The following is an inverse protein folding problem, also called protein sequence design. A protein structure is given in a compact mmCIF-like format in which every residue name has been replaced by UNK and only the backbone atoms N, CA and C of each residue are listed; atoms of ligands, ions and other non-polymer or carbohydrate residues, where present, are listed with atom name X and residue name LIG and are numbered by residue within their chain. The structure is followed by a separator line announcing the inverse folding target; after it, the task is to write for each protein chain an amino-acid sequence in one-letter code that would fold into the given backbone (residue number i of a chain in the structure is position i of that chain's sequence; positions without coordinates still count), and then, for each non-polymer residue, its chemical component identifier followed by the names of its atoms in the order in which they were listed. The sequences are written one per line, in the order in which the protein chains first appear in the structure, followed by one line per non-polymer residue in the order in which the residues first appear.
data_IF_541498078811
#
_entry.id   IF_541498078811
#
_cell.length_a   1.000
_cell.length_b   1.000
_cell.length_c   1.000
_cell.angle_alpha   90.00
_cell.angle_beta   90.00
_cell.angle_gamma   90.00
#
_symmetry.space_group_name_H-M   'P 1'
#
loop_
_entity.id
_entity.type
_entity.pdbx_description
1 polymer ?
#
# COMPACT_ATOMS: atom_id res chain seq x y z
N UNK A 1 5.77 19.52 -10.36
CA UNK A 1 4.37 18.94 -10.42
C UNK A 1 4.95 17.68 -11.36
N UNK A 2 4.74 16.46 -11.69
CA UNK A 2 4.93 15.51 -12.63
C UNK A 2 4.13 14.57 -12.94
N UNK A 3 4.18 14.32 -14.27
CA UNK A 3 2.82 13.25 -14.72
C UNK A 3 3.16 11.96 -15.25
N UNK A 4 2.74 10.93 -14.72
CA UNK A 4 3.10 9.54 -15.48
C UNK A 4 1.59 9.22 -15.89
N UNK A 5 1.31 9.33 -17.37
CA UNK A 5 0.06 8.01 -17.75
C UNK A 5 0.31 6.81 -17.70
N UNK A 6 -0.49 6.14 -17.07
CA UNK A 6 -0.49 4.47 -16.75
C UNK A 6 -1.53 3.97 -18.15
N UNK A 7 -1.02 3.06 -18.80
CA UNK A 7 -1.50 2.28 -19.84
C UNK A 7 -2.34 1.66 -19.84
N UNK A 8 -3.29 1.97 -19.17
CA UNK A 8 -4.55 0.45 -19.14
C UNK A 8 -5.37 1.12 -20.15
N UNK A 9 -6.26 -0.11 -20.11
CA UNK A 9 -7.99 0.17 -20.82
C UNK A 9 -9.06 0.66 -19.72
N UNK A 10 -9.43 1.78 -19.17
CA UNK A 10 -8.97 2.83 -20.40
C UNK A 10 -7.57 3.66 -19.33
N UNK A 11 -6.85 4.46 -20.33
CA UNK A 11 -5.15 4.85 -19.64
C UNK A 11 -5.68 6.43 -18.45
N UNK A 12 -5.06 6.54 -17.87
CA UNK A 12 -5.10 7.47 -16.44
C UNK A 12 -4.39 8.41 -16.44
N UNK A 13 -4.45 9.09 -15.56
CA UNK A 13 -2.99 10.06 -15.20
C UNK A 13 -2.66 9.93 -13.66
N UNK A 14 -1.03 10.00 -13.05
CA UNK A 14 -0.96 9.91 -12.33
C UNK A 14 -0.10 11.53 -11.80
N UNK A 15 -0.84 12.20 -11.36
CA UNK A 15 -0.24 13.68 -10.90
C UNK A 15 0.74 13.70 -9.52
N UNK A 16 1.57 14.34 -9.33
CA UNK A 16 2.70 14.09 -7.81
C UNK A 16 3.02 15.92 -8.55
N UNK A 17 3.30 16.13 -6.89
CA UNK A 17 3.70 17.56 -6.65
C UNK A 17 3.53 17.84 -5.80
N UNK A 18 3.76 19.26 -5.26
CA UNK A 18 3.27 20.15 -3.84
C UNK A 18 2.10 21.14 -4.96
N UNK A 19 1.78 21.24 -3.81
CA UNK A 19 0.22 22.25 -4.08
C UNK A 19 -0.98 21.88 -4.78
N UNK A 20 -0.95 20.66 -5.19
CA UNK A 20 -2.11 19.99 -5.79
C UNK A 20 -3.66 19.90 -5.72
N UNK A 21 -3.62 19.80 -3.87
CA UNK A 21 -4.63 20.14 -3.67
C UNK A 21 -5.38 21.82 -3.76
N UNK A 22 -4.98 22.79 -3.92
CA UNK A 22 -5.18 23.76 -4.86
C UNK A 22 -5.39 23.61 -5.88
N UNK A 23 -5.50 23.14 -6.99
CA UNK A 23 -6.03 22.26 -8.36
C UNK A 23 -6.79 21.62 -8.48
N UNK A 24 -6.93 20.44 -7.47
CA UNK A 24 -7.79 19.38 -7.83
C UNK A 24 -9.34 19.39 -8.68
N UNK A 25 -9.36 21.00 -8.52
CA UNK A 25 -11.14 21.33 -9.04
C UNK A 25 -10.30 20.88 -10.68
N UNK A 26 -9.56 21.79 -10.81
CA UNK A 26 -9.02 22.16 -12.35
C UNK A 26 -8.52 20.63 -13.12
N UNK A 27 -7.99 19.50 -12.29
CA UNK A 27 -8.05 18.33 -12.46
C UNK A 27 -8.97 17.27 -12.46
N UNK A 28 -10.19 17.87 -11.66
CA UNK A 28 -11.25 17.02 -11.73
C UNK A 28 -12.33 17.17 -12.86
N UNK A 29 -12.60 18.69 -13.21
CA UNK A 29 -13.14 19.79 -14.20
C UNK A 29 -13.40 18.57 -15.72
N UNK A 30 -12.52 18.22 -16.19
CA UNK A 30 -12.62 17.47 -17.72
C UNK A 30 -13.31 16.16 -17.27
N UNK A 31 -13.69 15.54 -15.90
CA UNK A 31 -14.36 14.28 -15.16
C UNK A 31 -15.51 14.35 -14.47
N UNK A 32 -15.82 15.58 -14.19
CA UNK A 32 -16.92 15.40 -13.43
C UNK A 32 -17.76 17.00 -13.39
N UNK A 33 -17.05 18.12 -14.87
CA UNK A 33 -17.79 18.82 -15.19
C UNK A 33 -19.81 18.45 -15.61
N UNK A 34 -20.33 19.13 -15.23
CA UNK A 34 -21.98 19.18 -15.14
C UNK A 34 -22.29 17.94 -13.73
N UNK A 35 -21.61 17.36 -13.09
CA UNK A 35 -21.70 16.12 -12.21
C UNK A 35 -21.22 16.33 -10.94
N UNK A 36 -21.65 15.74 -9.82
CA UNK A 36 -21.31 15.97 -8.37
C UNK A 36 -20.43 14.76 -7.98
N UNK A 37 -19.70 15.42 -7.18
CA UNK A 37 -18.45 14.69 -6.28
C UNK A 37 -19.30 14.21 -5.10
N UNK A 38 -18.86 12.43 -4.74
CA UNK A 38 -19.16 11.96 -3.63
C UNK A 38 -17.54 12.11 -2.90
N UNK A 39 -16.73 12.61 -2.02
CA UNK A 39 -16.19 12.67 -1.80
C UNK A 39 -15.70 11.26 -0.37
N UNK A 40 -15.41 10.51 -0.89
CA UNK A 40 -14.84 9.88 0.69
C UNK A 40 -13.64 9.94 1.35
N UNK A 41 -13.67 10.00 2.72
CA UNK A 41 -12.61 10.65 3.21
C UNK A 41 -12.23 9.79 4.77
N UNK A 42 -11.36 10.03 5.50
CA UNK A 42 -10.94 8.85 6.87
C UNK A 42 -11.54 9.99 7.74
N UNK A 43 -12.28 10.13 8.40
CA UNK A 43 -12.24 10.84 9.97
C UNK A 43 -10.99 11.65 10.16
N UNK A 44 -10.15 11.44 9.96
CA UNK A 44 -9.01 11.67 10.84
C UNK A 44 -8.40 12.76 9.62
N UNK A 45 -8.04 12.49 8.08
CA UNK A 45 -7.88 13.53 7.06
C UNK A 45 -8.88 14.41 6.83
N UNK A 46 -10.09 14.08 6.83
CA UNK A 46 -11.47 14.84 6.74
C UNK A 46 -11.38 16.48 7.57
N UNK A 47 -10.89 16.45 8.76
CA UNK A 47 -10.68 17.50 9.14
C UNK A 47 -9.41 18.58 8.80
N UNK A 48 -8.46 18.01 8.22
CA UNK A 48 -6.87 17.92 7.99
C UNK A 48 -7.64 18.90 6.34
N UNK A 49 -8.22 18.39 5.51
CA UNK A 49 -7.67 18.75 4.35
C UNK A 49 -9.36 19.04 3.35
N UNK A 50 -10.22 17.94 3.85
CA UNK A 50 -11.87 18.43 3.84
C UNK A 50 -12.13 19.86 3.02
N UNK A 51 -11.97 20.93 3.78
CA UNK A 51 -12.84 21.91 3.52
C UNK A 51 -11.84 22.36 2.27
N UNK A 52 -10.70 22.46 2.23
CA UNK A 52 -9.83 22.68 1.02
C UNK A 52 -9.76 22.05 0.07
N UNK A 53 -9.96 20.97 0.01
CA UNK A 53 -10.40 20.40 -1.02
C UNK A 53 -11.94 20.22 -1.70
N UNK A 54 -13.03 20.52 -1.15
CA UNK A 54 -13.93 20.70 -1.25
C UNK A 54 -14.04 22.09 -2.26
N UNK A 55 -13.21 22.97 -1.10
CA UNK A 55 -13.64 24.50 -1.93
C UNK A 55 -12.72 24.59 -2.88
N UNK A 56 -11.21 23.77 -3.62
CA UNK A 56 -11.05 23.98 -4.30
C UNK A 56 -11.31 23.32 -6.07
N UNK A 57 -12.45 22.35 -5.52
CA UNK A 57 -13.87 21.29 -6.47
C UNK A 57 -14.70 22.44 -6.96
N UNK A 58 -15.30 23.23 -5.51
CA UNK A 58 -16.80 24.29 -6.06
C UNK A 58 -15.98 25.28 -6.62
N UNK A 59 -15.11 25.93 -6.38
CA UNK A 59 -14.36 27.03 -7.35
C UNK A 59 -14.77 26.57 -9.01
N UNK A 60 -14.73 25.34 -9.19
CA UNK A 60 -15.39 24.85 -10.48
C UNK A 60 -16.67 24.46 -11.27
N UNK A 61 -17.48 25.08 -9.80
CA UNK A 61 -18.80 24.71 -10.21
C UNK A 61 -19.20 23.39 -9.80
N UNK A 62 -18.51 22.43 -9.51
CA UNK A 62 -18.67 21.10 -9.37
C UNK A 62 -19.50 21.24 -7.70
N UNK A 63 -20.59 20.95 -7.54
CA UNK A 63 -21.29 20.10 -6.23
C UNK A 63 -19.85 18.90 -5.71
N UNK A 64 -19.94 19.34 -4.39
CA UNK A 64 -18.86 18.15 -3.08
C UNK A 64 -19.94 18.07 -1.85
N UNK A 65 -20.16 16.39 -1.81
CA UNK A 65 -20.54 15.74 -0.92
C UNK A 65 -19.47 15.46 0.19
N UNK A 66 -19.49 14.94 1.26
CA UNK A 66 -18.38 14.27 2.08
C UNK A 66 -18.81 13.84 2.61
N UNK A 67 -18.18 12.05 2.72
CA UNK A 67 -18.71 10.70 3.24
C UNK A 67 -17.33 10.92 4.38
N UNK A 68 -17.46 11.26 5.56
CA UNK A 68 -16.18 10.18 5.98
C UNK A 68 -16.52 9.03 6.96
N UNK A 69 -15.61 8.38 6.98
CA UNK A 69 -15.65 6.90 7.34
C UNK A 69 -14.60 6.65 8.35
N UNK A 70 -14.66 6.07 9.71
CA UNK A 70 -13.58 5.49 10.16
C UNK A 70 -12.97 4.64 9.66
N UNK A 71 -11.28 4.72 9.45
CA UNK A 71 -10.50 3.64 8.76
C UNK A 71 -9.98 2.89 9.95
N UNK A 72 -10.49 1.51 10.05
CA UNK A 72 -9.31 0.67 10.63
C UNK A 72 -8.99 -0.79 9.95
N UNK A 73 -8.21 -1.58 10.12
CA UNK A 73 -8.34 -3.06 9.54
C UNK A 73 -9.57 -3.88 9.11
N UNK A 74 -10.17 -3.51 10.65
CA UNK A 74 -11.73 -3.95 10.78
C UNK A 74 -12.67 -3.42 10.19
N UNK A 75 -12.55 -2.35 9.56
CA UNK A 75 -13.39 -1.70 8.87
C UNK A 75 -13.33 -1.73 7.37
N UNK A 76 -12.25 -1.93 7.04
CA UNK A 76 -11.97 -2.59 5.52
C UNK A 76 -12.76 -4.00 5.10
N UNK A 77 -13.96 -3.72 4.92
CA UNK A 77 -15.00 -4.81 4.49
C UNK A 77 -15.92 -4.47 4.05
N UNK A 78 -16.91 -5.34 3.78
CA UNK A 78 -18.03 -5.16 3.02
C UNK A 78 -19.16 -4.30 3.69
N UNK A 79 -19.38 -4.58 4.71
CA UNK A 79 -20.42 -3.65 5.41
C UNK A 79 -19.96 -2.32 4.94
N UNK A 80 -18.71 -1.61 5.34
CA UNK A 80 -18.73 -0.72 5.48
C UNK A 80 -18.99 -0.14 3.47
N UNK A 81 -18.77 -0.57 2.76
CA UNK A 81 -18.89 -0.51 1.34
C UNK A 81 -20.47 -0.67 1.10
N UNK A 82 -20.99 -1.72 1.65
CA UNK A 82 -22.54 -1.32 1.81
C UNK A 82 -23.32 -0.20 2.38
N UNK A 83 -22.87 0.37 3.45
CA UNK A 83 -23.28 1.62 3.64
C UNK A 83 -22.86 2.55 3.33
N UNK A 84 -21.71 2.90 2.44
CA UNK A 84 -21.43 4.12 1.46
C UNK A 84 -22.85 3.80 -0.03
N UNK A 85 -22.78 2.55 -0.58
CA UNK A 85 -23.54 2.21 -1.19
C UNK A 85 -24.57 3.03 -1.31
N UNK A 86 -25.28 2.55 0.33
CA UNK A 86 -26.73 3.08 0.41
C UNK A 86 -27.13 4.34 1.16
N UNK A 87 -25.88 5.15 0.87
CA UNK A 87 -25.65 7.08 1.26
C UNK A 87 -26.11 7.27 0.01
N UNK A 88 -24.30 6.94 -1.05
CA UNK A 88 -25.06 7.24 -2.35
C UNK A 88 -26.17 7.01 -2.81
N UNK A 89 -27.04 6.07 -2.60
CA UNK A 89 -28.32 5.97 -3.50
C UNK A 89 -29.69 6.84 -2.59
N UNK A 90 -29.57 6.89 -1.27
CA UNK A 90 -29.93 7.87 -1.01
C UNK A 90 -29.76 9.10 -1.29
N UNK A 91 -28.66 9.50 -1.32
CA UNK A 91 -28.39 11.29 -1.68
C UNK A 91 -28.69 11.50 -3.67
N UNK A 92 -29.00 10.19 -4.03
CA UNK A 92 -29.49 10.25 -5.58
C UNK A 92 -28.40 10.74 -6.66
N UNK A 93 -27.14 9.45 -5.81
CA UNK A 93 -26.03 10.05 -7.15
C UNK A 93 -26.21 9.32 -8.28
N UNK A 94 -25.77 9.43 -9.62
CA UNK A 94 -25.83 8.93 -10.57
C UNK A 94 -24.49 7.98 -10.97
N UNK A 95 -24.76 7.04 -12.19
CA UNK A 95 -23.74 6.64 -12.66
C UNK A 95 -22.43 7.68 -13.62
N UNK A 96 -22.96 8.91 -13.96
CA UNK A 96 -22.29 10.20 -14.94
C UNK A 96 -21.70 10.95 -13.31
N UNK A 97 -21.55 10.84 -12.34
CA UNK A 97 -21.46 11.09 -10.96
C UNK A 97 -19.81 11.09 -10.83
N UNK A 98 -19.19 11.49 -9.77
CA UNK A 98 -17.56 11.22 -9.38
C UNK A 98 -17.38 10.46 -7.84
N UNK A 99 -17.21 9.12 -7.66
CA UNK A 99 -15.98 9.42 -6.26
C UNK A 99 -15.03 9.76 -6.14
N UNK A 100 -14.76 10.55 -5.47
CA UNK A 100 -13.09 11.27 -4.91
C UNK A 100 -12.80 10.54 -3.67
N UNK A 101 -11.65 9.76 -3.52
CA UNK A 101 -11.19 9.74 -2.46
C UNK A 101 -9.97 10.62 -2.02
N UNK A 102 -9.68 11.00 -0.21
CA UNK A 102 -8.80 11.54 0.52
C UNK A 102 -8.41 11.05 1.26
N UNK A 103 -7.77 9.88 1.02
CA UNK A 103 -7.18 9.04 2.34
C UNK A 103 -5.83 8.25 2.00
N UNK A 104 -5.19 7.31 3.01
CA UNK A 104 -4.79 6.25 3.19
C UNK A 104 -5.12 5.23 2.13
N UNK A 105 -4.19 3.91 1.57
CA UNK A 105 -4.80 3.00 1.08
C UNK A 105 -5.70 2.33 1.07
N UNK A 106 -6.39 2.05 2.51
CA UNK A 106 -7.63 1.68 3.12
C UNK A 106 -8.78 2.06 2.58
N UNK A 107 -8.61 3.80 2.44
CA UNK A 107 -9.52 4.52 1.93
C UNK A 107 -9.83 3.81 0.52
N UNK A 108 -8.82 4.14 -0.28
CA UNK A 108 -8.98 3.79 -1.78
C UNK A 108 -9.23 2.60 -2.01
N UNK A 109 -8.94 1.56 -1.28
CA UNK A 109 -9.38 0.30 -1.41
C UNK A 109 -11.05 0.25 -1.08
N UNK A 110 -11.25 0.71 -0.19
CA UNK A 110 -13.41 0.75 -0.30
C UNK A 110 -13.45 2.11 -0.76
N UNK A 111 -13.20 3.22 -1.56
CA UNK A 111 -13.84 4.05 -2.41
C UNK A 111 -13.61 2.96 -4.11
N UNK A 112 -12.42 2.01 -4.26
CA UNK A 112 -12.53 1.39 -5.54
C UNK A 112 -13.31 0.77 -5.40
N UNK A 113 -13.82 -0.49 -4.32
CA UNK A 113 -14.49 -1.27 -4.00
C UNK A 113 -16.21 -0.50 -4.46
N UNK A 114 -16.46 0.73 -4.03
CA UNK A 114 -17.26 1.21 -3.66
C UNK A 114 -17.92 1.78 -5.32
N UNK A 115 -16.64 2.46 -5.73
CA UNK A 115 -17.19 2.63 -7.39
C UNK A 115 -17.44 1.16 -8.32
N UNK A 116 -16.52 0.09 -8.01
CA UNK A 116 -17.00 -0.76 -9.33
C UNK A 116 -18.00 -1.49 -8.72
N UNK A 117 -19.11 -1.02 -7.90
CA UNK A 117 -20.31 -2.01 -7.23
C UNK A 117 -21.54 -0.61 -7.59
N UNK A 118 -21.24 0.11 -7.27
CA UNK A 118 -21.98 1.33 -7.44
C UNK A 118 -22.79 1.41 -9.06
N UNK A 119 -23.73 1.07 -9.49
CA UNK A 119 -24.66 1.27 -10.70
C UNK A 119 -23.82 -0.09 -11.55
N UNK A 120 -23.01 -0.57 -11.51
CA UNK A 120 -22.54 -1.50 -12.19
C UNK A 120 -20.90 -0.69 -13.10
N UNK A 121 -20.59 0.22 -11.72
CA UNK A 121 -19.49 1.31 -12.18
C UNK A 121 -19.62 2.66 -11.97
N UNK A 122 -19.06 3.19 -11.38
CA UNK A 122 -19.08 5.14 -11.42
C UNK A 122 -17.69 5.38 -11.55
N UNK A 123 -17.14 6.35 -11.94
CA UNK A 123 -15.55 6.97 -11.99
C UNK A 123 -15.72 7.36 -10.69
N UNK A 124 -14.28 6.95 -10.79
CA UNK A 124 -13.32 6.93 -9.02
C UNK A 124 -11.88 7.67 -9.48
N UNK A 125 -11.70 8.58 -8.56
CA UNK A 125 -10.52 9.49 -8.41
C UNK A 125 -9.41 9.11 -6.98
N UNK A 126 -8.61 8.84 -6.92
CA UNK A 126 -7.38 8.62 -5.92
C UNK A 126 -6.66 10.16 -5.79
N UNK A 127 -6.88 10.72 -3.82
CA UNK A 127 -6.06 11.61 -3.83
C UNK A 127 -5.52 10.79 -2.78
N UNK A 128 -4.62 10.15 -2.74
CA UNK A 128 -3.70 9.52 -1.33
C UNK A 128 -3.25 10.66 -0.67
N UNK A 129 -3.21 10.27 0.53
CA UNK A 129 -2.84 11.00 1.64
C UNK A 129 -1.55 10.60 2.68
N UNK A 130 -1.00 9.52 2.31
CA UNK A 130 0.23 8.62 2.60
C UNK A 130 1.10 8.52 1.80
N UNK A 131 2.48 8.18 2.24
CA UNK A 131 3.15 7.48 1.80
C UNK A 131 3.02 6.64 0.85
N UNK A 132 2.65 5.22 1.66
CA UNK A 132 2.12 4.31 0.94
C UNK A 132 1.30 4.34 -0.29
N UNK A 133 0.36 5.03 0.15
CA UNK A 133 -0.09 5.28 -0.85
C UNK A 133 -0.24 6.01 -2.18
N UNK A 134 0.46 6.73 -1.90
CA UNK A 134 1.32 7.51 -3.04
C UNK A 134 2.20 6.77 -4.23
N UNK A 135 2.65 5.96 -3.56
CA UNK A 135 3.87 4.87 -3.63
C UNK A 135 3.50 3.73 -4.47
N UNK A 136 2.19 3.13 -3.86
CA UNK A 136 1.70 1.63 -4.39
C UNK A 136 0.04 1.78 -4.62
N UNK A 137 -0.18 2.04 -3.44
CA UNK A 137 -2.21 1.31 -2.98
C UNK A 137 -2.85 2.25 -3.92
N UNK A 138 -2.73 3.63 -3.94
CA UNK A 138 -3.63 4.25 -5.26
C UNK A 138 -3.36 4.16 -6.75
N UNK A 139 -2.33 3.48 -7.43
CA UNK A 139 -2.11 2.97 -8.31
C UNK A 139 -2.38 1.86 -8.84
N UNK A 140 -2.93 1.63 -9.71
CA UNK A 140 -3.44 0.02 -10.39
C UNK A 140 -4.53 -0.42 -9.93
N UNK A 141 -5.51 0.00 -9.94
CA UNK A 141 -6.91 -0.06 -10.00
C UNK A 141 -7.55 -0.88 -8.88
N UNK A 142 -5.89 -1.74 -8.06
CA UNK A 142 -6.59 -3.02 -7.13
C UNK A 142 -7.08 -2.30 -5.67
N UNK A 143 -8.75 -2.92 -5.61
CA UNK A 143 -9.74 -2.43 -4.47
C UNK A 143 -10.34 -4.01 -3.75
N UNK A 144 -9.31 -4.15 -2.72
CA UNK A 144 -9.98 -4.79 -1.78
C UNK A 144 -10.17 -4.98 -0.57
N UNK A 145 -10.83 -6.03 0.07
CA UNK A 145 -11.74 -5.99 1.40
C UNK A 145 -11.24 -7.36 2.06
N UNK A 146 -11.26 -7.06 3.03
CA UNK A 146 -11.10 -8.50 4.21
C UNK A 146 -12.20 -8.94 4.52
N UNK A 147 -12.21 -10.37 4.78
CA UNK A 147 -12.89 -11.54 5.39
C UNK A 147 -12.45 -11.61 6.81
N UNK A 148 -13.07 -12.50 7.77
CA UNK A 148 -12.99 -12.86 9.45
C UNK A 148 -11.10 -13.59 8.85
N UNK A 149 -11.67 -14.59 7.77
CA UNK A 149 -10.80 -15.94 6.78
C UNK A 149 -9.28 -15.11 6.81
N UNK A 150 -9.12 -14.02 6.51
CA UNK A 150 -8.14 -12.66 6.22
C UNK A 150 -8.20 -11.49 5.00
N UNK A 151 -6.84 -10.77 5.19
CA UNK A 151 -6.93 -9.51 4.49
C UNK A 151 -7.09 -10.40 2.80
N UNK A 152 -7.41 -8.80 2.09
CA UNK A 152 -7.94 -8.98 0.54
C UNK A 152 -8.54 -9.95 -0.35
N UNK A 153 -9.41 -11.00 0.76
CA UNK A 153 -9.77 -12.37 -0.18
C UNK A 153 -11.07 -11.79 -1.27
N UNK A 154 -11.81 -10.59 -0.68
CA UNK A 154 -12.88 -10.13 -1.53
C UNK A 154 -12.04 -9.08 -2.36
N UNK A 155 -11.96 -8.45 -3.65
CA UNK A 155 -11.44 -7.72 -4.37
C UNK A 155 -11.43 -7.75 -5.91
N UNK A 156 -11.05 -6.71 -6.11
CA UNK A 156 -11.41 -6.29 -7.81
C UNK A 156 -10.64 -5.42 -8.19
N UNK A 157 -10.10 -5.16 -9.78
CA UNK A 157 -9.09 -4.06 -10.35
C UNK A 157 -10.62 -3.30 -10.98
N UNK A 158 -10.28 -2.22 -10.55
CA UNK A 158 -11.35 -1.28 -10.91
C UNK A 158 -10.38 0.05 -11.48
N UNK A 159 -9.77 0.66 -12.38
CA UNK A 159 -8.83 1.83 -12.53
C UNK A 159 -9.54 3.11 -12.53
N UNK A 160 -8.57 3.84 -11.43
CA UNK A 160 -8.92 4.65 -11.53
C UNK A 160 -9.07 6.08 -12.57
N UNK A 161 -9.61 7.39 -12.86
CA UNK A 161 -9.69 8.02 -14.01
C UNK A 161 -8.52 9.11 -13.49
N UNK A 162 -8.29 9.03 -12.66
CA UNK A 162 -6.81 10.21 -11.86
C UNK A 162 -6.50 9.40 -11.12
N UNK A 163 -5.11 9.93 -10.54
CA UNK A 163 -4.75 9.72 -9.16
C UNK A 163 -3.66 11.24 -9.39
N UNK A 164 -4.13 11.61 -7.95
CA UNK A 164 -3.57 12.80 -7.54
C UNK A 164 -2.96 12.86 -6.42
N UNK A 165 -1.94 12.97 -6.09
CA UNK A 165 -0.31 12.33 -4.71
C UNK A 165 -0.18 14.10 -4.66
N UNK A 166 -0.84 14.87 -4.00
CA UNK A 166 0.07 15.71 -3.29
C UNK A 166 1.12 15.58 -2.22
N UNK A 167 2.52 15.78 -2.19
CA UNK A 167 3.20 15.73 -1.35
C UNK A 167 3.28 16.47 -0.23
N UNK A 168 2.72 17.74 0.10
CA UNK A 168 2.16 18.61 0.91
C UNK A 168 1.03 17.45 2.38
N UNK A 169 0.53 16.88 1.58
CA UNK A 169 -0.15 16.52 2.71
C UNK A 169 0.61 15.24 3.89
N UNK A 170 1.99 14.85 3.19
CA UNK A 170 2.86 14.48 3.90
C UNK A 170 3.36 15.16 5.55
N UNK A 171 3.24 16.36 5.03
CA UNK A 171 3.26 17.21 6.55
C UNK A 171 2.61 17.07 7.75
N UNK A 172 1.26 16.46 7.31
CA UNK A 172 0.57 16.33 8.51
C UNK A 172 0.58 14.70 9.16
N UNK A 173 1.29 13.83 8.22
CA UNK A 173 1.67 12.58 8.46
C UNK A 173 2.25 12.16 9.36
N UNK A 174 1.46 11.08 10.40
CA UNK A 174 2.65 10.29 11.37
C UNK A 174 4.07 9.73 11.32
N UNK A 175 5.19 10.56 11.70
CA UNK A 175 6.38 9.45 11.37
C UNK A 175 6.34 8.28 11.68
N UNK A 176 5.44 7.22 12.18
CA UNK A 176 5.87 5.77 12.26
C UNK A 176 4.71 5.38 10.33
N UNK A 177 3.83 6.23 10.02
CA UNK A 177 3.43 5.99 8.85
C UNK A 177 4.16 6.31 7.83
N UNK A 178 5.29 7.34 7.90
CA UNK A 178 6.18 7.50 6.70
C UNK A 178 6.83 6.09 6.75
N UNK A 179 7.67 5.79 7.92
CA UNK A 179 8.27 4.78 8.54
C UNK A 179 7.30 3.44 7.08
N UNK A 180 6.49 3.30 7.75
CA UNK A 180 5.54 2.08 6.86
C UNK A 180 6.12 2.04 5.28
N UNK A 181 5.41 3.97 5.14
CA UNK A 181 5.62 3.97 3.45
C UNK A 181 6.92 3.63 3.14
N UNK A 182 8.13 4.09 3.87
CA UNK A 182 9.29 3.77 3.33
C UNK A 182 9.93 2.19 3.21
N UNK A 183 8.68 1.29 3.75
CA UNK A 183 9.15 -0.33 3.74
C UNK A 183 8.85 -0.67 2.42
N UNK A 184 7.59 0.35 1.36
CA UNK A 184 7.14 -0.22 0.56
C UNK A 184 8.01 0.25 -0.40
N UNK A 185 8.64 1.44 -0.24
CA UNK A 185 9.34 2.39 -1.18
C UNK A 185 10.70 1.04 -1.26
N UNK A 186 10.85 0.61 -0.12
CA UNK A 186 12.33 -0.31 -0.39
C UNK A 186 11.76 -1.86 -0.56
N UNK A 187 10.86 -1.72 -0.98
CA UNK A 187 10.05 -3.75 -1.98
C UNK A 187 10.52 -2.63 -2.96
N UNK A 188 10.32 -2.27 -4.24
CA UNK A 188 10.40 -1.35 -5.33
C UNK A 188 12.30 -1.36 -5.21
N UNK A 189 12.66 -0.71 -4.02
CA UNK A 189 14.41 -0.85 -4.51
C UNK A 189 14.92 -2.26 -4.77
N UNK A 190 14.50 -2.92 -3.69
CA UNK A 190 14.94 -4.57 -4.13
C UNK A 190 14.06 -5.22 -5.05
N UNK A 191 13.21 -4.99 -5.92
CA UNK A 191 12.10 -5.93 -6.32
C UNK A 191 13.24 -5.33 -7.26
N UNK A 192 13.44 -4.24 -8.06
CA UNK A 192 13.54 -3.69 -9.75
C UNK A 192 14.63 -2.80 -9.91
N UNK A 193 14.75 -1.54 -9.26
CA UNK A 193 15.84 -0.76 -9.09
C UNK A 193 16.89 -0.68 -8.15
N UNK A 194 18.03 -1.29 -8.63
CA UNK A 194 19.35 -0.98 -7.61
C UNK A 194 19.78 0.24 -7.50
N UNK A 195 19.33 1.22 -8.96
CA UNK A 195 20.08 2.65 -8.35
C UNK A 195 19.27 3.41 -7.21
N UNK A 196 17.75 3.44 -7.15
CA UNK A 196 16.94 3.27 -6.35
C UNK A 196 17.69 3.13 -4.72
N UNK A 197 17.86 1.47 -4.83
CA UNK A 197 18.66 0.80 -3.75
C UNK A 197 20.05 1.84 -3.21
N UNK A 198 20.60 2.17 -4.07
CA UNK A 198 21.75 2.42 -4.09
C UNK A 198 21.57 4.47 -3.15
N UNK A 199 20.76 4.77 -3.78
CA UNK A 199 20.52 6.21 -3.64
C UNK A 199 19.80 6.32 -2.51
N UNK A 200 18.69 5.86 -1.94
CA UNK A 200 18.21 5.32 -0.30
C UNK A 200 19.25 4.61 0.89
N UNK A 201 20.15 3.67 0.38
CA UNK A 201 21.07 3.62 0.94
C UNK A 201 22.51 4.50 1.55
N UNK A 202 22.85 5.48 0.47
CA UNK A 202 23.66 6.69 0.41
C UNK A 202 23.09 7.78 1.46
N UNK A 203 21.89 7.94 0.65
CA UNK A 203 21.34 9.55 0.95
C UNK A 203 20.10 9.09 1.60
N UNK A 204 19.83 8.72 3.22
CA UNK A 204 18.82 7.93 3.92
C UNK A 204 17.85 9.70 3.68
N UNK A 205 16.84 9.51 2.96
CA UNK A 205 15.85 11.14 3.17
C UNK A 205 15.04 10.74 4.10
N UNK A 206 15.34 11.54 5.19
CA UNK A 206 14.66 11.67 6.47
C UNK A 206 13.54 12.15 6.16
N UNK A 207 13.06 13.31 5.32
CA UNK A 207 12.39 14.55 5.53
C UNK A 207 12.21 15.44 5.05
N UNK A 208 13.65 15.54 3.75
CA UNK A 208 13.40 16.29 3.12
C UNK A 208 12.38 16.10 1.17
N UNK A 209 11.19 16.56 1.26
CA UNK A 209 9.83 16.90 0.61
C UNK A 209 10.20 16.37 -0.80
N UNK A 210 11.40 17.60 -0.92
CA UNK A 210 11.69 17.12 -2.44
C UNK A 210 12.18 16.21 -2.95
N UNK A 211 13.12 15.20 -1.70
CA UNK A 211 13.76 14.07 -1.97
C UNK A 211 12.65 13.06 -1.96
N UNK A 212 11.60 13.18 -1.34
CA UNK A 212 9.98 12.35 -1.30
C UNK A 212 9.85 12.52 -2.81
N UNK A 213 8.99 13.72 -3.32
CA UNK A 213 8.56 13.87 -4.31
C UNK A 213 9.32 12.94 -5.35
N UNK A 214 10.55 13.02 -5.47
CA UNK A 214 11.81 12.08 -6.66
C UNK A 214 11.10 10.69 -6.74
N UNK A 215 11.63 10.25 -4.88
CA UNK A 215 10.95 8.65 -4.67
C UNK A 215 9.42 8.36 -4.93
N UNK A 216 8.99 9.29 -4.70
CA UNK A 216 7.28 8.99 -5.11
C UNK A 216 6.80 8.48 -6.32
N UNK A 217 7.66 9.67 -7.49
CA UNK A 217 7.65 9.54 -8.52
C UNK A 217 8.45 8.66 -9.33
N UNK A 218 9.38 8.07 -8.87
CA UNK A 218 10.27 6.74 -9.41
C UNK A 218 9.59 5.49 -9.03
N UNK A 219 8.61 5.22 -7.86
CA UNK A 219 8.31 4.32 -6.97
C UNK A 219 7.04 4.37 -8.46
N UNK A 220 6.29 5.45 -8.53
CA UNK A 220 5.13 5.45 -9.05
C UNK A 220 4.68 4.91 -10.33
N UNK A 221 6.11 5.44 -11.07
CA UNK A 221 6.41 4.98 -12.37
C UNK A 221 6.88 3.66 -12.33
N UNK A 222 7.85 3.08 -11.49
CA UNK A 222 8.32 1.23 -11.82
C UNK A 222 6.56 0.63 -11.52
N UNK A 223 5.87 0.96 -10.64
CA UNK A 223 4.34 0.36 -10.43
C UNK A 223 3.60 0.86 -11.52
N UNK A 224 3.62 1.74 -12.16
CA UNK A 224 2.83 2.05 -13.75
C UNK A 224 3.06 1.03 -14.72
N UNK A 225 4.30 1.08 -14.49
CA UNK A 225 5.09 -0.36 -15.60
C UNK A 225 4.79 -1.93 -15.48
N UNK A 226 4.76 -2.11 -13.94
CA UNK A 226 3.92 -3.53 -13.62
C UNK A 226 2.85 -3.22 -14.07
N UNK A 227 1.87 -2.63 -14.01
CA UNK A 227 0.45 -2.29 -13.93
C UNK A 227 0.63 -2.24 -15.36
N UNK A 228 1.18 -1.73 -16.36
CA UNK A 228 1.15 -1.92 -17.70
C UNK A 228 0.78 -2.88 -18.23
N UNK A 229 2.00 -4.17 -18.18
CA UNK A 229 2.96 -5.29 -18.44
C UNK A 229 1.54 -6.20 -17.77
N UNK A 230 0.59 -6.07 -16.56
CA UNK A 230 -0.41 -7.14 -16.09
C UNK A 230 -1.46 -6.39 -15.36
N UNK A 231 -2.57 -6.02 -16.00
CA UNK A 231 -3.52 -4.50 -15.53
C UNK A 231 -4.60 -5.83 -14.76
N UNK A 232 -4.79 -6.83 -15.32
CA UNK A 232 -5.64 -7.75 -14.15
C UNK A 232 -5.29 -8.24 -13.08
N UNK A 233 -3.47 -8.48 -13.29
CA UNK A 233 -3.31 -8.74 -12.12
C UNK A 233 -2.96 -10.37 -11.93
N UNK A 234 -3.25 -11.10 -13.29
CA UNK A 234 -2.88 -12.55 -13.14
C UNK A 234 -0.94 -12.90 -13.22
N UNK A 235 -0.49 -12.38 -14.15
CA UNK A 235 0.80 -12.29 -14.83
C UNK A 235 1.80 -11.90 -13.33
N UNK A 236 3.23 -11.55 -14.36
CA UNK A 236 4.08 -10.30 -13.15
C UNK A 236 4.08 -9.60 -11.97
N UNK A 237 2.79 -9.17 -12.00
CA UNK A 237 2.15 -8.10 -10.91
C UNK A 237 2.11 -8.95 -9.82
N UNK A 238 2.22 -10.24 -9.69
CA UNK A 238 2.61 -11.01 -8.69
C UNK A 238 3.74 -10.67 -8.14
N UNK A 239 5.07 -10.18 -8.62
CA UNK A 239 6.14 -9.58 -7.81
C UNK A 239 5.97 -8.61 -7.08
N UNK A 240 5.14 -7.84 -6.90
CA UNK A 240 5.18 -6.63 -6.32
C UNK A 240 4.87 -7.60 -4.88
N UNK A 241 4.34 -8.27 -4.58
CA UNK A 241 4.06 -9.12 -3.10
C UNK A 241 5.34 -9.68 -2.70
N UNK A 242 6.97 -9.03 -3.27
CA UNK A 242 7.83 -9.27 -2.66
C UNK A 242 7.56 -9.20 -0.95
N UNK A 243 8.14 -9.82 0.13
CA UNK A 243 7.74 -9.71 1.87
C UNK A 243 6.47 -9.84 2.08
N UNK A 244 5.34 -9.82 1.33
CA UNK A 244 3.75 -9.97 1.64
C UNK A 244 3.47 -10.86 2.31
N UNK A 245 4.10 -12.31 1.39
CA UNK A 245 3.84 -13.84 2.55
C UNK A 245 4.13 -14.07 3.51
N UNK A 246 5.54 -13.09 3.79
CA UNK A 246 5.69 -13.43 5.44
C UNK A 246 5.52 -12.17 6.33
N UNK A 247 5.41 -11.10 5.57
CA UNK A 247 4.37 -10.04 5.90
C UNK A 247 3.48 -10.22 6.70
N UNK A 248 2.26 -9.89 5.81
CA UNK A 248 1.19 -10.67 6.25
C UNK A 248 0.91 -11.30 7.30
N UNK A 249 1.75 -12.77 7.21
CA UNK A 249 1.66 -13.31 8.15
C UNK A 249 2.39 -13.02 10.00
N UNK A 250 2.99 -12.32 9.43
CA UNK A 250 3.65 -11.09 10.70
C UNK A 250 2.38 -10.13 11.47
N UNK A 251 1.79 -9.39 10.56
CA UNK A 251 0.66 -8.74 10.35
C UNK A 251 -0.44 -9.76 11.87
N UNK A 252 -0.94 -10.37 10.85
CA UNK A 252 -1.83 -11.49 11.06
C UNK A 252 -1.68 -12.32 12.72
N UNK A 253 -0.40 -12.52 13.09
CA UNK A 253 0.37 -13.26 14.56
C UNK A 253 0.08 -11.98 15.38
N UNK A 254 0.55 -10.93 14.94
CA UNK A 254 0.59 -9.99 15.84
C UNK A 254 -0.44 -8.66 16.37
N UNK A 255 -1.72 -9.44 15.61
CA UNK A 255 -3.07 -8.84 15.55
C UNK A 255 -3.10 -6.96 15.48
N UNK A 256 -1.90 -7.26 14.31
CA UNK A 256 -2.00 -5.99 13.38
C UNK A 256 -1.18 -4.64 14.33
N UNK A 257 -0.48 -5.25 15.32
CA UNK A 257 0.29 -4.05 15.81
C UNK A 257 1.82 -3.85 15.01
N UNK A 258 1.84 -4.17 14.13
CA UNK A 258 2.91 -3.81 13.59
C UNK A 258 2.63 -3.23 12.21
N UNK A 259 3.36 -2.48 11.54
CA UNK A 259 2.64 -1.42 10.76
C UNK A 259 2.70 -2.47 9.45
N UNK A 260 2.26 -2.36 8.44
CA UNK A 260 1.92 -3.21 6.94
C UNK A 260 3.71 -3.15 6.39
N UNK A 261 4.34 -1.51 6.05
CA UNK A 261 5.58 -1.53 5.47
C UNK A 261 6.68 -2.08 6.35
N UNK A 262 6.41 -2.12 7.59
CA UNK A 262 7.49 -2.41 8.84
C UNK A 262 7.23 -4.49 8.86
N UNK A 263 6.31 -5.12 8.37
CA UNK A 263 5.61 -6.16 8.40
C UNK A 263 6.62 -6.41 7.02
N UNK A 264 6.00 -6.12 6.11
CA UNK A 264 6.97 -5.81 4.58
C UNK A 264 8.16 -6.54 4.77
N UNK A 265 9.00 -5.07 5.49
CA UNK A 265 10.59 -5.17 5.01
C UNK A 265 11.32 -6.54 6.14
N UNK A 266 10.37 -6.82 7.38
CA UNK A 266 10.67 -8.07 7.56
C UNK A 266 10.28 -9.37 7.33
N UNK A 267 8.88 -9.25 6.46
CA UNK A 267 9.16 -10.03 4.92
C UNK A 267 10.15 -10.75 4.56
N UNK A 268 10.60 -9.37 3.73
CA UNK A 268 11.42 -9.55 3.19
C UNK A 268 12.87 -10.11 3.16
N UNK A 269 13.13 -9.74 4.77
CA UNK A 269 14.34 -10.52 5.00
C UNK A 269 14.11 -12.14 5.35
N UNK A 270 12.76 -12.49 5.94
CA UNK A 270 12.50 -13.88 6.10
C UNK A 270 12.99 -14.55 4.83
N UNK A 271 11.73 -13.91 3.60
CA UNK A 271 12.07 -14.31 2.12
C UNK A 271 13.58 -14.79 2.31
N UNK A 272 14.20 -13.97 2.25
CA UNK A 272 15.70 -13.66 1.80
C UNK A 272 16.66 -15.00 2.66
N UNK A 273 16.28 -14.50 3.62
CA UNK A 273 17.01 -15.49 4.21
C UNK A 273 16.99 -17.04 4.31
N UNK A 274 15.33 -17.42 4.09
CA UNK A 274 14.68 -18.40 4.50
C UNK A 274 14.94 -19.13 2.97
N UNK A 275 15.69 -18.44 1.89
CA UNK A 275 15.77 -19.38 0.88
C UNK A 275 17.14 -19.58 0.50
N UNK A 276 18.00 -18.73 1.69
CA UNK A 276 19.43 -19.19 1.38
C UNK A 276 20.08 -17.83 0.85
N UNK A 277 19.40 -17.15 0.24
CA UNK A 277 20.37 -15.49 -0.21
C UNK A 277 20.62 -14.09 0.71
N UNK A 278 21.90 -15.07 1.75
CA UNK A 278 21.96 -14.58 2.90
C UNK A 278 22.61 -13.09 2.37
N UNK A 279 22.99 -12.62 1.41
CA UNK A 279 24.21 -11.48 0.98
C UNK A 279 23.11 -10.58 0.56
N UNK A 280 21.75 -11.11 0.02
CA UNK A 280 20.72 -9.91 -0.35
C UNK A 280 20.00 -9.82 0.77
N UNK A 281 19.67 -10.61 1.97
CA UNK A 281 18.85 -10.61 3.43
C UNK A 281 20.10 -9.07 3.78
N UNK A 282 21.64 -9.90 3.89
CA UNK A 282 22.64 -8.62 4.73
C UNK A 282 22.36 -7.55 3.81
N UNK A 283 22.16 -6.98 2.77
CA UNK A 283 21.98 -5.65 1.91
C UNK A 283 20.53 -5.14 1.94
N UNK A 284 19.55 -6.10 2.42
CA UNK A 284 18.14 -5.34 2.51
C UNK A 284 18.04 -5.07 4.57
N UNK A 285 19.09 -5.82 5.19
CA UNK A 285 19.13 -5.88 6.72
C UNK A 285 19.90 -4.49 6.35
N UNK A 286 20.92 -3.79 6.09
CA UNK A 286 21.26 -2.77 5.90
C UNK A 286 20.51 -1.75 5.49
N UNK A 287 19.55 -1.73 4.96
CA UNK A 287 19.00 -0.77 4.25
C UNK A 287 17.50 -0.43 5.32
N UNK A 288 17.13 -1.37 5.72
CA UNK A 288 15.94 -1.52 6.48
C UNK A 288 16.62 -0.51 7.78
N UNK A 289 17.94 -0.78 8.48
CA UNK A 289 18.28 0.04 9.45
C UNK A 289 18.61 1.52 9.36
N UNK A 290 18.77 1.69 7.89
CA UNK A 290 19.04 3.32 8.10
C UNK A 290 17.93 4.18 8.19
N UNK A 291 16.90 3.22 7.89
CA UNK A 291 15.29 3.93 8.06
C UNK A 291 14.79 3.79 9.63
N UNK A 292 15.17 3.30 10.28
CA UNK A 292 14.81 3.08 11.70
C UNK A 292 13.59 1.83 11.41
N UNK A 293 13.47 0.92 10.45
CA UNK A 293 12.73 -0.23 10.54
C UNK A 293 13.27 -1.39 10.90
N UNK A 294 12.27 -2.35 11.26
CA UNK A 294 12.62 -3.38 12.30
C UNK A 294 13.16 -4.41 11.46
N UNK A 295 14.09 -4.84 12.01
CA UNK A 295 14.97 -5.60 11.00
C UNK A 295 15.02 -7.58 11.95
N UNK A 296 14.50 -7.16 13.18
CA UNK A 296 14.20 -8.38 14.19
C UNK A 296 12.91 -8.44 14.84
N UNK A 297 12.20 -9.63 14.90
CA UNK A 297 10.66 -9.74 15.65
C UNK A 297 11.14 -10.87 16.95
N UNK A 298 10.37 -10.55 17.95
CA UNK A 298 10.28 -11.59 19.16
C UNK A 298 8.89 -12.12 19.04
N UNK A 299 8.41 -13.04 18.30
CA UNK A 299 6.85 -13.69 18.59
C UNK A 299 7.04 -15.23 18.00
N UNK A 300 6.44 -15.71 18.23
CA UNK A 300 6.24 -17.42 18.47
C UNK A 300 6.39 -17.84 17.05
N UNK A 301 7.36 -18.37 16.63
CA UNK A 301 7.77 -19.32 15.07
C UNK A 301 6.13 -19.19 14.71
N UNK A 302 5.79 -20.44 15.28
CA UNK A 302 4.51 -21.28 15.11
C UNK A 302 2.97 -20.40 14.61
N UNK A 303 3.02 -19.73 15.43
CA UNK A 303 1.65 -18.25 15.06
C UNK A 303 2.07 -17.69 13.64
N UNK A 304 3.68 -17.59 13.40
CA UNK A 304 3.57 -16.59 12.29
C UNK A 304 3.58 -17.85 10.93
N UNK A 305 3.96 -19.14 11.03
CA UNK A 305 3.90 -19.99 10.11
C UNK A 305 2.27 -20.72 9.79
N UNK A 306 1.91 -20.21 10.89
CA UNK A 306 0.41 -21.08 10.94
C UNK A 306 -0.21 -20.06 9.93
N UNK A 307 -0.06 -18.49 10.61
CA UNK A 307 -1.11 -17.22 10.16
C UNK A 307 -0.60 -17.28 7.92
N UNK A 308 0.28 -18.08 7.73
CA UNK A 308 1.30 -17.86 6.84
C UNK A 308 0.12 -19.12 5.90
N UNK A 309 0.13 -20.17 6.61
CA UNK A 309 -0.39 -21.39 5.78
C UNK A 309 -1.93 -21.12 5.60
N UNK A 310 -2.32 -20.45 6.85
CA UNK A 310 -4.07 -20.64 6.99
C UNK A 310 -4.69 -19.47 6.22
N UNK A 311 -3.98 -18.21 6.59
CA UNK A 311 -4.56 -16.99 6.46
C UNK A 311 -3.97 -16.38 5.10
N UNK A 312 -2.51 -16.97 4.44
CA UNK A 312 -1.88 -16.57 3.18
C UNK A 312 -2.81 -17.12 1.99
N UNK A 313 -4.29 -16.36 1.76
CA UNK A 313 -4.86 -17.19 1.14
C UNK A 313 -4.83 -16.75 -0.20
N UNK A 314 -4.18 -15.74 -0.12
CA UNK A 314 -3.87 -14.99 -2.00
C UNK A 314 -2.68 -15.44 -2.21
N UNK A 315 -1.65 -16.30 -1.55
CA UNK A 315 -0.60 -16.95 -1.89
C UNK A 315 -1.31 -18.32 -2.39
N UNK A 316 -2.00 -19.00 -2.51
CA UNK A 316 -2.29 -20.30 -2.44
C UNK A 316 -2.91 -20.34 -3.83
N UNK A 317 -2.54 -21.46 -4.25
CA UNK A 317 -2.95 -21.91 -5.90
C UNK A 317 -4.04 -22.97 -5.56
N UNK A 318 -4.79 -22.94 -6.67
CA UNK A 318 -5.82 -24.43 -6.22
C UNK A 318 -5.16 -25.47 -6.52
N UNK A 319 -3.72 -25.93 -6.75
CA UNK A 319 -3.22 -27.27 -6.38
C UNK A 319 -2.60 -27.46 -4.53
N UNK A 320 -2.65 -26.61 -4.20
CA UNK A 320 -2.41 -26.39 -2.57
C UNK A 320 -0.90 -26.23 -2.83
N UNK A 321 -0.77 -25.36 -3.49
CA UNK A 321 0.93 -25.15 -3.01
C UNK A 321 1.03 -23.41 -3.10
N UNK A 322 2.22 -22.69 -3.29
CA UNK A 322 2.35 -21.25 -2.22
C UNK A 322 2.74 -20.63 -3.63
N UNK A 323 2.10 -19.27 -4.11
CA UNK A 323 3.47 -18.81 -5.09
C UNK A 323 4.00 -17.82 -4.01
N UNK A 324 5.13 -17.50 -4.24
CA UNK A 324 6.38 -16.84 -3.31
C UNK A 324 7.47 -16.14 -3.85
N UNK A 325 7.18 -15.30 -3.64
CA UNK A 325 8.64 -13.88 -3.99
C UNK A 325 9.54 -14.34 -3.36
N UNK A 326 11.26 -14.63 -4.32
CA UNK A 326 12.28 -14.59 -3.65
C UNK A 326 12.89 -13.61 -4.22
N UNK A 327 13.75 -12.64 -3.27
CA UNK A 327 15.26 -12.00 -3.84
C UNK A 327 16.59 -12.03 -3.65
N UNK A 328 16.79 -13.06 -4.88
CA UNK A 328 17.60 -13.46 -5.31
C UNK A 328 19.16 -12.62 -5.06
N UNK A 329 18.74 -11.57 -5.73
CA UNK A 329 19.58 -10.07 -5.62
C UNK A 329 19.08 -8.83 -5.73
N UNK A 330 19.74 -7.95 -5.46
CA UNK A 330 18.90 -6.68 -5.57
C UNK A 330 18.50 -6.43 -7.18
N UNK A 331 17.34 -5.53 -7.15
CA UNK A 331 16.91 -5.78 -8.66
C UNK A 331 16.68 -6.81 -9.11
N UNK A 332 16.34 -7.96 -8.71
CA UNK A 332 16.18 -9.45 -9.40
C UNK A 332 15.66 -10.34 -8.27
N UNK A 333 14.11 -10.15 -8.56
CA UNK A 333 13.24 -11.21 -7.61
C UNK A 333 12.69 -12.62 -8.63
N UNK A 334 12.37 -13.46 -7.98
CA UNK A 334 11.59 -14.28 -8.89
C UNK A 334 10.43 -14.80 -7.90
N UNK A 335 9.81 -15.43 -8.77
CA UNK A 335 8.50 -16.20 -8.63
C UNK A 335 8.48 -17.64 -8.23
N UNK A 336 8.43 -18.33 -7.24
CA UNK A 336 8.53 -19.79 -6.96
C UNK A 336 7.05 -20.12 -6.51
N UNK A 337 6.49 -21.44 -7.06
CA UNK A 337 5.56 -22.31 -6.60
C UNK A 337 6.05 -23.54 -5.47
N UNK A 338 6.00 -23.43 -4.50
CA UNK A 338 6.20 -24.14 -3.50
C UNK A 338 4.82 -24.97 -2.38
N UNK A 339 5.23 -25.96 -1.87
CA UNK A 339 4.53 -26.89 -1.23
C UNK A 339 4.66 -26.64 0.27
N UNK A 340 3.23 -26.53 1.02
CA UNK A 340 3.07 -25.95 2.41
C UNK A 340 4.13 -26.59 2.94
N UNK A 341 4.98 -27.58 2.87
CA UNK A 341 6.21 -27.93 3.45
C UNK A 341 7.61 -27.30 3.47
N UNK A 342 7.58 -26.65 2.32
CA UNK A 342 8.74 -25.83 1.68
C UNK A 342 8.65 -24.62 2.36
N UNK A 343 7.56 -23.92 1.92
CA UNK A 343 6.89 -22.64 2.34
C UNK A 343 7.33 -22.44 4.41
N UNK A 344 7.00 -23.97 4.86
CA UNK A 344 7.02 -24.11 6.32
C UNK A 344 9.00 -24.01 6.89
N UNK A 345 9.73 -24.66 6.04
CA UNK A 345 11.48 -24.73 5.90
C UNK A 345 11.84 -23.13 5.62
N UNK A 346 11.19 -22.47 5.06
CA UNK A 346 11.74 -21.46 4.29
C UNK A 346 11.36 -20.31 5.65
N UNK A 347 10.14 -19.98 6.29
CA UNK A 347 9.84 -19.75 7.10
C UNK A 347 10.55 -19.51 8.20
N UNK A 348 10.53 -20.63 9.16
CA UNK A 348 10.99 -21.03 9.78
C UNK A 348 12.99 -20.71 9.59
N UNK A 349 13.37 -20.94 8.62
CA UNK A 349 14.67 -20.58 8.67
C UNK A 349 15.01 -19.16 8.76
N UNK A 350 14.35 -18.73 8.20
CA UNK A 350 14.16 -16.77 7.98
C UNK A 350 13.68 -16.53 9.16
N UNK A 351 13.10 -16.77 10.04
CA UNK A 351 12.42 -16.27 11.55
C UNK A 351 13.70 -16.76 12.44
N UNK A 352 14.48 -17.61 12.45
CA UNK A 352 15.69 -17.58 13.52
C UNK A 352 17.17 -16.96 12.65
N UNK A 353 16.78 -16.70 11.38
CA UNK A 353 17.60 -15.73 11.10
C UNK A 353 17.88 -14.34 11.75
N UNK A 354 16.31 -13.58 11.16
CA UNK A 354 16.14 -12.30 11.99
C UNK A 354 16.27 -12.32 13.36
N UNK A 355 15.71 -13.52 14.33
CA UNK A 355 15.89 -13.69 15.75
C UNK A 355 17.32 -13.26 16.75
N UNK A 356 18.21 -14.09 15.73
CA UNK A 356 19.67 -14.25 15.67
C UNK A 356 20.75 -13.19 14.97
N UNK A 357 19.99 -11.97 14.58
CA UNK A 357 20.62 -11.17 13.66
C UNK A 357 21.97 -10.59 14.83
N UNK A 358 23.20 -10.29 13.92
CA UNK A 358 24.13 -9.92 14.91
C UNK A 358 23.71 -8.41 15.73
N UNK A 359 23.71 -8.08 16.63
CA UNK A 359 23.47 -6.67 17.35
C UNK A 359 25.08 -6.17 16.89
N UNK A 360 25.55 -5.48 15.96
CA UNK A 360 26.35 -4.69 15.41
C UNK A 360 26.18 -3.39 16.07
N UNK A 361 25.08 -2.91 15.85
CA UNK A 361 25.36 -1.37 16.67
C UNK A 361 23.99 -1.43 17.77
N UNK A 362 24.74 -0.95 18.73
CA UNK A 362 24.44 -1.07 20.21
C UNK A 362 22.44 -0.35 20.42
N UNK A 363 21.90 -0.14 20.01
CA UNK A 363 20.69 0.27 19.54
C UNK A 363 19.74 -0.94 19.55
N UNK A 364 18.83 -1.44 20.45
CA UNK A 364 17.77 -2.27 20.21
C UNK A 364 16.68 -1.59 20.33
N UNK A 365 16.18 -1.36 19.01
CA UNK A 365 15.26 -1.38 19.01
C UNK A 365 13.92 -2.29 18.89
N UNK A 366 13.58 -2.83 19.91
CA UNK A 366 12.79 -4.08 20.23
C UNK A 366 11.23 -3.88 20.48
N UNK A 367 10.78 -4.20 19.27
CA UNK A 367 9.26 -4.05 19.58
C UNK A 367 8.37 -4.24 21.11
N UNK A 368 9.01 -4.65 22.14
CA UNK A 368 9.06 -4.38 23.36
C UNK A 368 8.15 -2.86 23.92
N UNK A 369 8.43 -1.77 23.25
CA UNK A 369 8.43 -0.59 23.56
C UNK A 369 6.50 -0.34 22.95
N UNK A 370 6.37 -1.03 22.44
CA UNK A 370 5.08 -0.49 21.73
C UNK A 370 3.67 -1.06 22.67
N UNK A 371 3.75 -2.30 23.37
CA UNK A 371 3.31 -2.33 24.69
C UNK A 371 2.89 -1.36 25.59
N UNK A 372 3.80 -1.07 25.46
CA UNK A 372 3.13 0.74 26.91
C UNK A 372 2.62 1.76 26.61
N UNK A 373 2.36 1.95 25.08
CA UNK A 373 1.93 3.25 24.87
C UNK A 373 0.18 2.72 24.57
N UNK A 374 -0.44 1.82 24.60
CA UNK A 374 -1.82 1.63 24.48
C UNK A 374 -2.71 1.24 25.80
N UNK A 375 -2.54 1.21 27.23
CA UNK A 375 -2.62 1.11 28.69
C UNK A 375 -3.16 2.74 28.82
#
# INVERSE_FOLDING_TARGET
MKCIEVKTDPSYNVWIGSALTSQIGKLLYPIASGHRVAMITDMYVDPLYGEEVTAAIEDYGIEVQSFPIMVEEKTKNLSTVETLLRKLTQENYSKDDVILDVGGGMISDIAGMTAALFLSGIKVVHMPSTLLAMTDAAIGGKAELNLPEGKGIVGTVYQPELVVADIDMLATLPEHEIRSGMGEIMKYAVLEDSGLYNKLLNHPARTDLNDLENIIWQCAQLKAHIVEDDPAGFGNRGLVRLGHTAGQAIEAATDYSILHGEAVGLGMLVMAYGTGNRKTGDKINALLENYDLPTTIEWPDREIISAALFKGVEDRNYEGTYSIVVPEAIGHCVRKKVSARELTLILKKGLVAIKHGKNQSGKRHSLRSFRRARS
#
